data_IF_640729230271
#
_entry.id   IF_640729230271
#
_cell.length_a   1.000
_cell.length_b   1.000
_cell.length_c   1.000
_cell.angle_alpha   90.00
_cell.angle_beta   90.00
_cell.angle_gamma   90.00
#
_symmetry.space_group_name_H-M   'P 1'
#
loop_
_entity.id
_entity.type
_entity.pdbx_description
1 polymer ?
#
# COMPACT_ATOMS: atom_id res chain seq x y z
N UNK A 1 -2.93 -17.63 2.83
CA UNK A 1 -3.48 -16.22 3.28
C UNK A 1 -2.95 -15.07 2.74
N UNK A 2 -3.94 -13.76 2.69
CA UNK A 2 -2.79 -12.62 1.86
C UNK A 2 -3.61 -11.53 3.31
N UNK A 3 -2.58 -10.22 2.91
CA UNK A 3 -2.90 -9.25 3.79
C UNK A 3 -3.31 -8.04 2.79
N UNK A 4 -3.96 -7.52 3.23
CA UNK A 4 -4.87 -5.96 2.35
C UNK A 4 -3.76 -4.99 2.98
N UNK A 5 -3.17 -4.50 2.06
CA UNK A 5 -2.59 -2.96 2.37
C UNK A 5 -3.15 -2.10 1.56
N UNK A 6 -3.32 -0.67 2.06
CA UNK A 6 -3.08 0.64 1.14
C UNK A 6 -1.78 1.41 1.02
N UNK A 7 -1.17 1.67 -0.05
CA UNK A 7 0.09 2.34 -0.49
C UNK A 7 -0.32 3.81 -0.91
N UNK A 8 0.16 5.15 -0.46
CA UNK A 8 0.25 6.30 -0.64
C UNK A 8 1.71 6.28 -1.98
N UNK A 9 1.76 6.61 -3.04
CA UNK A 9 2.32 7.01 -4.06
C UNK A 9 2.83 8.76 -3.99
N UNK A 10 3.59 9.08 -3.82
CA UNK A 10 4.05 10.37 -3.59
C UNK A 10 3.45 10.88 -5.27
N UNK A 11 2.92 12.29 -5.00
CA UNK A 11 2.10 12.56 -6.36
C UNK A 11 3.46 13.17 -7.13
N UNK A 12 4.56 13.30 -6.90
CA UNK A 12 5.91 13.79 -7.57
C UNK A 12 6.33 13.29 -7.96
N UNK A 13 6.25 11.82 -8.02
CA UNK A 13 6.60 10.60 -8.50
C UNK A 13 6.22 10.30 -9.64
N UNK A 14 7.37 10.67 -10.18
CA UNK A 14 7.73 9.94 -11.71
C UNK A 14 6.73 8.64 -12.22
N UNK A 15 6.64 8.62 -13.84
CA UNK A 15 5.84 7.02 -13.93
C UNK A 15 7.07 6.02 -13.98
N UNK A 16 8.37 6.25 -14.37
CA UNK A 16 9.40 5.53 -14.32
C UNK A 16 9.36 4.86 -12.78
N UNK A 17 9.54 5.99 -11.89
CA UNK A 17 9.83 5.27 -10.46
C UNK A 17 8.49 5.10 -9.84
N UNK A 18 7.25 5.24 -9.88
CA UNK A 18 6.10 4.38 -9.65
C UNK A 18 6.10 3.21 -10.46
N UNK A 19 6.56 2.47 -11.66
CA UNK A 19 6.74 1.39 -12.19
C UNK A 19 8.26 0.43 -11.46
N UNK A 20 9.07 1.01 -11.01
CA UNK A 20 10.19 0.44 -10.08
C UNK A 20 9.94 -0.11 -9.36
N UNK A 21 9.25 0.87 -8.47
CA UNK A 21 8.61 0.53 -6.76
C UNK A 21 7.43 -0.90 -7.14
N UNK A 22 6.81 -0.40 -8.04
CA UNK A 22 5.31 -1.65 -8.71
C UNK A 22 6.63 -3.38 -8.88
N UNK A 23 7.43 -3.26 -9.40
CA UNK A 23 8.12 -4.43 -9.86
C UNK A 23 8.36 -5.05 -8.53
N UNK A 24 9.28 -4.04 -7.88
CA UNK A 24 10.39 -4.10 -7.17
C UNK A 24 9.28 -5.14 -5.66
N UNK A 25 7.99 -4.18 -5.56
CA UNK A 25 7.06 -5.32 -4.28
C UNK A 25 6.37 -7.03 -5.25
N UNK A 26 6.31 -6.42 -6.20
CA UNK A 26 6.03 -7.60 -7.13
C UNK A 26 6.59 -8.95 -7.09
N UNK A 27 8.03 -8.55 -7.15
CA UNK A 27 9.26 -9.02 -6.82
C UNK A 27 9.10 -10.00 -5.55
N UNK A 28 8.61 -9.35 -4.71
CA UNK A 28 8.32 -10.32 -3.28
C UNK A 28 6.81 -10.67 -2.82
N UNK A 29 6.38 -10.73 -3.94
CA UNK A 29 4.83 -11.22 -3.93
C UNK A 29 3.81 -10.68 -3.83
N UNK A 30 3.29 -8.94 -3.97
CA UNK A 30 2.80 -8.27 -3.47
C UNK A 30 1.94 -8.23 -5.10
N UNK A 31 0.69 -8.15 -5.04
CA UNK A 31 -0.58 -7.59 -5.92
C UNK A 31 -0.81 -6.80 -5.81
N UNK A 32 -0.82 -5.80 -7.16
CA UNK A 32 -1.33 -4.49 -7.31
C UNK A 32 -2.94 -4.41 -7.59
N UNK A 33 -3.77 -3.29 -7.29
CA UNK A 33 -5.32 -3.65 -7.79
C UNK A 33 -5.19 -2.20 -8.11
N UNK A 34 -4.84 -2.27 -9.23
CA UNK A 34 -4.73 -0.79 -10.25
C UNK A 34 -6.05 -0.37 -10.62
N UNK A 35 -6.67 -1.62 -10.16
CA UNK A 35 -8.08 -1.01 -11.09
C UNK A 35 -8.95 0.11 -9.74
N UNK A 36 -8.40 -0.19 -8.50
CA UNK A 36 -9.13 0.66 -7.11
C UNK A 36 -7.81 1.57 -6.74
N UNK A 37 -7.36 1.88 -7.57
CA UNK A 37 -6.22 3.17 -7.20
C UNK A 37 -7.23 4.29 -7.21
N UNK A 38 -6.88 5.48 -6.19
CA UNK A 38 -7.54 6.52 -6.26
C UNK A 38 -6.81 7.92 -6.46
N UNK A 39 -6.74 9.15 -6.96
CA UNK A 39 -6.04 10.37 -6.53
C UNK A 39 -6.89 10.66 -5.69
N UNK A 40 -5.59 10.99 -4.75
CA UNK A 40 -6.13 11.75 -3.27
C UNK A 40 -5.14 13.06 -3.31
N UNK A 41 -5.38 13.88 -2.13
CA UNK A 41 -4.37 15.08 -2.16
C UNK A 41 -3.20 14.95 -1.92
N UNK A 42 -2.68 13.99 -1.28
CA UNK A 42 -1.46 13.75 -0.85
C UNK A 42 -0.68 12.68 -2.06
N UNK A 43 -1.51 12.65 -3.40
CA UNK A 43 -1.12 11.75 -4.38
C UNK A 43 -2.15 10.39 -4.67
N UNK A 44 -1.01 9.11 -4.77
CA UNK A 44 -2.07 8.06 -5.67
C UNK A 44 -2.31 7.30 -4.31
N UNK A 45 -3.55 6.25 -4.07
CA UNK A 45 -3.75 5.68 -3.16
C UNK A 45 -4.36 4.49 -4.00
N UNK A 46 -3.16 3.26 -3.67
CA UNK A 46 -3.54 1.61 -4.44
C UNK A 46 -3.52 0.72 -3.71
N UNK A 47 -4.59 0.05 -3.37
CA UNK A 47 -4.69 -1.52 -2.76
C UNK A 47 -3.69 -1.84 -3.49
N UNK A 48 -2.86 -2.91 -2.60
CA UNK A 48 -2.24 -4.17 -2.21
C UNK A 48 -2.72 -5.44 -1.74
N UNK A 49 -2.57 -6.27 -2.44
CA UNK A 49 -2.52 -7.72 -1.50
C UNK A 49 -0.96 -8.10 -1.77
N UNK A 50 -0.90 -8.50 -0.11
CA UNK A 50 0.52 -9.03 0.26
C UNK A 50 0.46 -10.40 0.55
N UNK A 51 1.13 -12.06 -0.02
CA UNK A 51 1.00 -12.92 1.01
C UNK A 51 1.67 -12.79 2.40
N UNK A 52 0.77 -13.43 3.66
CA UNK A 52 1.28 -13.11 4.86
C UNK A 52 2.71 -13.62 5.04
N UNK A 53 2.84 -14.44 4.70
CA UNK A 53 4.56 -15.00 5.04
C UNK A 53 5.74 -14.09 4.19
N UNK A 54 5.10 -13.26 3.22
CA UNK A 54 6.11 -12.20 2.78
C UNK A 54 5.62 -10.69 3.28
N UNK A 55 5.10 -10.61 4.15
CA UNK A 55 4.68 -9.46 5.01
C UNK A 55 5.64 -8.28 5.37
N UNK A 56 6.29 -9.20 6.19
CA UNK A 56 7.46 -8.34 6.79
C UNK A 56 8.39 -7.68 6.01
N UNK A 57 8.76 -8.73 5.01
CA UNK A 57 10.01 -8.18 3.55
C UNK A 57 9.46 -7.10 3.04
N UNK A 58 8.01 -7.30 2.96
CA UNK A 58 7.18 -5.79 1.89
C UNK A 58 6.94 -4.81 2.56
N UNK A 59 6.71 -4.67 3.83
CA UNK A 59 7.18 -3.67 4.57
C UNK A 59 8.19 -3.31 5.27
N UNK A 60 9.07 -4.01 5.32
CA UNK A 60 10.65 -3.25 5.48
C UNK A 60 10.67 -2.66 4.13
N UNK A 61 10.98 -3.13 2.64
CA UNK A 61 11.15 -3.06 1.91
C UNK A 61 10.46 -0.99 1.58
N UNK A 62 9.44 -1.00 1.61
CA UNK A 62 8.87 0.09 1.69
C UNK A 62 9.20 1.35 2.73
N UNK A 63 9.40 0.46 3.77
CA UNK A 63 10.08 1.73 4.91
C UNK A 63 11.92 2.28 4.11
N UNK A 64 12.17 1.26 3.27
CA UNK A 64 13.50 1.92 3.15
C UNK A 64 13.39 2.72 1.35
N UNK A 65 11.90 2.80 0.87
CA UNK A 65 11.77 3.24 -0.83
C UNK A 65 11.17 4.50 -0.77
N UNK A 66 11.47 5.53 -1.19
CA UNK A 66 11.75 7.19 -1.12
C UNK A 66 10.23 6.89 -2.12
N UNK A 67 9.05 7.73 -1.91
CA UNK A 67 7.90 8.37 -2.92
C UNK A 67 6.81 7.12 -2.35
N UNK A 68 7.06 6.21 -1.70
CA UNK A 68 5.87 5.48 -1.71
C UNK A 68 5.70 5.27 0.09
N UNK A 69 4.34 4.90 0.33
CA UNK A 69 4.31 4.67 1.83
C UNK A 69 3.27 3.58 2.29
N UNK A 70 3.02 3.03 3.85
CA UNK A 70 1.52 2.32 4.05
C UNK A 70 1.22 3.58 4.67
N UNK A 71 -0.42 3.56 3.92
CA UNK A 71 -1.51 4.48 4.26
C UNK A 71 -1.68 3.59 6.00
N UNK A 72 -1.49 4.16 6.89
CA UNK A 72 -2.09 3.09 7.95
C UNK A 72 -3.01 4.01 8.32
N UNK A 73 -3.45 4.98 8.42
CA UNK A 73 -4.90 5.68 8.70
C UNK A 73 -6.27 5.16 7.54
N UNK A 74 -6.04 4.77 6.77
CA UNK A 74 -6.80 4.20 5.38
C UNK A 74 -6.85 3.09 5.93
N UNK A 75 -6.05 2.16 5.90
CA UNK A 75 -6.10 1.06 6.87
C UNK A 75 -6.89 0.41 7.90
N UNK A 76 -6.69 1.46 8.88
CA UNK A 76 -7.45 2.00 10.19
C UNK A 76 -8.72 2.20 10.27
N UNK A 77 -8.70 3.11 9.28
CA UNK A 77 -10.54 2.96 9.42
C UNK A 77 -11.38 1.86 8.26
N UNK A 78 -10.88 1.09 7.27
CA UNK A 78 -10.64 0.01 6.74
C UNK A 78 -11.43 -1.41 7.72
N UNK A 79 -10.52 -1.49 8.62
CA UNK A 79 -10.07 -2.29 9.89
C UNK A 79 -11.21 -2.30 11.17
N UNK A 80 -11.60 -0.64 10.90
CA UNK A 80 -12.57 -0.36 12.41
C UNK A 80 -13.18 -1.43 12.93
N UNK A 81 -13.07 -1.27 14.32
CA UNK A 81 -13.81 -2.41 15.11
C UNK A 81 -15.22 -1.83 15.19
N UNK A 82 -16.04 -2.36 15.10
CA UNK A 82 -17.91 -2.24 15.11
C UNK A 82 -17.80 -2.00 16.58
N UNK A 83 -17.24 -2.39 17.32
CA UNK A 83 -17.27 -2.59 19.03
C UNK A 83 -17.19 -0.94 19.27
N UNK A 84 -15.91 -0.43 18.61
CA UNK A 84 -15.61 1.09 19.24
C UNK A 84 -16.58 2.22 18.48
N UNK A 85 -17.05 1.61 17.38
CA UNK A 85 -18.47 2.29 17.23
C UNK A 85 -19.29 2.55 18.21
N UNK A 86 -19.75 1.78 18.99
CA UNK A 86 -20.57 1.56 20.21
C UNK A 86 -20.54 2.20 21.13
N UNK A 87 -19.09 3.19 21.39
CA UNK A 87 -18.88 3.63 22.53
C UNK A 87 -19.47 5.25 21.82
#
# INVERSE_FOLDING_TARGET
MTCDAILLFDRDLTLGGFEGIVRRLEDIGAFFLIREAVFVSDGLSVDVQCPENCWEEFEDTISHMQGVSIDWEAMTEEWEDPEEADL
#
